data_IF_028020924467
#
_entry.id   IF_028020924467
#
_cell.length_a   1.000
_cell.length_b   1.000
_cell.length_c   1.000
_cell.angle_alpha   90.00
_cell.angle_beta   90.00
_cell.angle_gamma   90.00
#
_symmetry.space_group_name_H-M   'P 1'
#
loop_
_entity.id
_entity.type
_entity.pdbx_description
1 polymer ?
#
# COMPACT_ATOMS: atom_id res chain seq x y z
N UNK A 1 9.05 0.37 14.12
CA UNK A 1 8.03 -0.65 14.65
C UNK A 1 7.51 -1.07 13.64
N UNK A 2 6.92 -0.54 12.35
CA UNK A 2 6.87 -0.69 11.27
C UNK A 2 7.73 -1.31 10.69
N UNK A 3 8.56 -0.87 9.97
CA UNK A 3 9.61 -1.17 9.11
C UNK A 3 10.48 -2.16 9.93
N UNK A 4 10.26 -3.14 8.86
CA UNK A 4 11.13 -4.88 9.03
C UNK A 4 10.44 -5.80 10.05
N UNK A 5 8.75 -5.20 10.02
CA UNK A 5 8.19 -5.92 11.44
C UNK A 5 7.95 -7.46 10.44
N UNK A 6 8.35 -8.28 10.48
CA UNK A 6 8.07 -9.64 10.27
C UNK A 6 6.66 -9.71 10.66
N UNK A 7 5.67 -9.32 11.62
CA UNK A 7 4.19 -9.87 12.07
C UNK A 7 3.44 -8.70 10.93
N UNK A 8 4.01 -8.21 10.13
CA UNK A 8 2.96 -7.36 9.05
C UNK A 8 3.50 -8.37 7.96
N UNK A 9 3.90 -9.21 7.71
CA UNK A 9 4.41 -10.14 6.85
C UNK A 9 2.88 -10.89 6.34
N UNK A 10 2.74 -11.03 4.42
CA UNK A 10 1.80 -12.04 4.55
C UNK A 10 2.32 -13.36 3.99
N UNK A 11 1.42 -14.52 4.45
CA UNK A 11 1.62 -15.10 3.66
C UNK A 11 0.92 -16.35 3.22
N UNK A 12 0.54 -16.61 1.87
CA UNK A 12 -0.16 -17.74 1.04
C UNK A 12 0.58 -18.62 0.72
N UNK A 13 0.10 -20.10 0.28
CA UNK A 13 0.86 -21.69 0.71
C UNK A 13 1.91 -21.27 1.18
N UNK A 14 3.31 -21.59 -0.03
CA UNK A 14 4.46 -21.82 0.43
C UNK A 14 5.42 -20.24 0.08
N UNK A 15 4.57 -19.00 0.08
CA UNK A 15 5.17 -17.99 -0.68
C UNK A 15 5.02 -16.45 0.82
N UNK A 16 6.11 -15.67 1.13
CA UNK A 16 5.80 -14.82 1.76
C UNK A 16 6.56 -13.62 1.00
N UNK A 17 5.68 -12.47 2.04
CA UNK A 17 6.41 -11.03 1.83
C UNK A 17 7.20 -10.25 2.36
N UNK A 18 7.73 -9.70 1.53
CA UNK A 18 8.81 -8.59 2.57
C UNK A 18 8.31 -8.19 3.58
N UNK A 19 8.87 -7.66 4.35
CA UNK A 19 8.41 -6.87 5.63
C UNK A 19 8.00 -5.11 5.22
N UNK A 20 7.30 -4.50 5.43
CA UNK A 20 6.96 -3.17 4.75
C UNK A 20 8.58 -2.55 5.38
N UNK A 21 8.45 -1.51 4.46
CA UNK A 21 10.04 -0.85 4.10
C UNK A 21 9.36 0.47 4.33
N UNK A 22 9.98 1.95 4.70
CA UNK A 22 10.35 3.17 4.97
C UNK A 22 10.39 3.35 3.43
N UNK A 23 9.55 4.29 3.38
CA UNK A 23 9.28 4.94 2.02
C UNK A 23 9.68 6.35 1.98
N UNK A 24 9.40 7.23 3.23
CA UNK A 24 9.49 8.75 3.36
C UNK A 24 8.90 8.69 5.01
N UNK A 25 9.44 9.24 5.92
CA UNK A 25 10.02 9.71 7.16
C UNK A 25 10.38 11.20 7.52
N UNK A 26 9.72 12.56 7.91
CA UNK A 26 9.71 13.07 8.07
C UNK A 26 8.92 14.36 8.62
N UNK A 27 9.25 15.51 9.57
CA UNK A 27 8.29 16.49 9.25
C UNK A 27 7.59 17.25 8.07
N UNK A 28 6.29 17.85 8.65
CA UNK A 28 5.79 18.73 7.44
C UNK A 28 6.29 20.33 7.52
N UNK A 29 7.39 20.69 8.16
CA UNK A 29 7.60 22.27 8.31
C UNK A 29 7.86 22.39 6.59
N UNK A 30 7.20 23.59 6.25
CA UNK A 30 7.69 24.39 4.97
C UNK A 30 8.81 25.08 5.30
N UNK A 31 8.86 25.83 6.26
CA UNK A 31 10.16 27.28 6.74
C UNK A 31 10.86 26.60 7.74
N UNK A 32 12.23 26.92 7.96
CA UNK A 32 12.83 26.81 8.70
C UNK A 32 12.66 27.67 9.95
N UNK A 33 12.41 27.07 11.23
CA UNK A 33 12.48 27.99 12.60
C UNK A 33 12.80 27.32 13.87
N UNK A 34 12.69 27.78 14.97
CA UNK A 34 12.85 27.39 16.21
C UNK A 34 12.00 26.34 16.69
N UNK A 35 10.93 26.38 16.26
CA UNK A 35 9.46 25.57 16.82
C UNK A 35 9.68 24.19 15.98
N UNK A 36 9.18 23.63 17.15
CA UNK A 36 9.01 22.14 17.52
C UNK A 36 7.71 21.72 16.00
N UNK A 37 8.04 20.56 15.37
CA UNK A 37 6.87 20.59 14.31
C UNK A 37 5.85 19.84 14.72
N UNK A 38 5.01 20.16 14.33
CA UNK A 38 3.34 20.09 14.80
C UNK A 38 3.05 19.16 14.08
N UNK A 39 3.33 18.57 12.80
CA UNK A 39 2.89 17.07 11.83
C UNK A 39 4.70 17.08 11.41
N UNK A 40 4.10 14.95 11.35
CA UNK A 40 5.06 14.35 10.70
C UNK A 40 4.24 12.98 10.08
N UNK A 41 5.06 12.70 8.94
CA UNK A 41 4.20 11.69 8.11
C UNK A 41 5.21 10.96 7.45
N UNK A 42 4.88 9.78 7.69
CA UNK A 42 5.74 8.33 7.33
C UNK A 42 4.82 7.53 6.16
N UNK A 43 5.39 6.81 5.31
CA UNK A 43 4.99 6.18 4.64
C UNK A 43 5.94 5.04 4.19
N UNK A 44 5.03 3.25 3.55
CA UNK A 44 5.78 1.89 3.89
C UNK A 44 5.46 1.41 2.52
N UNK A 45 6.79 0.83 1.73
CA UNK A 45 6.15 -0.11 0.74
C UNK A 45 5.35 -0.89 1.26
N UNK A 46 4.47 -1.59 0.98
CA UNK A 46 3.50 -2.73 2.03
C UNK A 46 2.94 -3.77 0.85
N UNK A 47 3.64 -4.55 0.89
CA UNK A 47 3.14 -6.34 -0.02
C UNK A 47 2.32 -6.96 1.08
N UNK A 48 1.44 -7.46 -0.07
CA UNK A 48 0.44 -8.45 0.83
C UNK A 48 -0.01 -9.85 -0.15
N UNK A 49 -0.51 -10.97 0.17
CA UNK A 49 -1.11 -11.78 -0.89
C UNK A 49 -3.07 -12.05 -0.86
N UNK A 50 -3.19 -12.99 -1.08
CA UNK A 50 -4.67 -12.32 -1.52
C UNK A 50 -5.43 -12.92 -0.46
N UNK A 51 -4.91 -14.11 0.94
CA UNK A 51 -5.81 -14.81 1.28
C UNK A 51 -5.27 -13.62 2.58
N UNK A 52 -4.91 -12.34 2.35
CA UNK A 52 -4.48 -11.27 3.83
C UNK A 52 -5.90 -10.17 3.82
N UNK A 53 -6.30 -10.68 4.88
CA UNK A 53 -7.26 -9.68 5.50
C UNK A 53 -6.71 -8.80 5.90
N UNK A 54 -7.02 -6.87 5.05
CA UNK A 54 -6.78 -6.07 4.97
C UNK A 54 -7.05 -5.53 6.57
N UNK A 55 -8.32 -6.06 6.61
CA UNK A 55 -8.65 -4.86 8.11
C UNK A 55 -7.89 -5.32 9.42
N UNK A 56 -7.46 -6.83 9.14
CA UNK A 56 -6.73 -7.33 10.39
C UNK A 56 -5.25 -6.45 9.87
N UNK A 57 -4.70 -6.53 9.01
CA UNK A 57 -3.69 -5.61 9.24
C UNK A 57 -3.68 -4.12 9.47
N UNK A 58 -4.57 -3.69 8.98
CA UNK A 58 -4.81 -2.23 9.37
C UNK A 58 -4.94 -2.03 11.19
N UNK A 59 -5.67 -3.07 12.00
CA UNK A 59 -5.90 -3.60 13.25
C UNK A 59 -4.48 -3.73 13.99
N UNK A 60 -3.86 -4.39 13.29
CA UNK A 60 -2.12 -4.65 13.62
C UNK A 60 -1.02 -3.58 13.90
N UNK A 61 -1.63 -2.61 12.88
CA UNK A 61 -0.50 -1.06 12.66
C UNK A 61 -1.50 -0.30 13.46
N UNK A 62 -2.78 -0.14 14.05
CA UNK A 62 -3.05 0.58 14.57
C UNK A 62 -2.73 0.00 16.00
N UNK A 63 -2.47 -0.93 16.27
CA UNK A 63 -2.15 -1.68 17.99
C UNK A 63 -0.77 -1.01 18.22
N UNK A 64 0.01 -1.54 16.55
CA UNK A 64 1.60 -0.62 16.59
C UNK A 64 1.72 0.76 16.91
N UNK A 65 0.97 1.52 16.13
CA UNK A 65 0.64 2.67 16.44
C UNK A 65 0.15 3.05 17.77
N UNK A 66 -0.33 3.04 19.05
CA UNK A 66 -1.18 2.59 20.31
C UNK A 66 0.00 2.42 21.05
N UNK A 67 0.86 1.54 20.28
CA UNK A 67 2.37 0.80 21.78
C UNK A 67 3.23 1.95 21.26
N UNK A 68 3.32 2.70 20.23
CA UNK A 68 4.27 3.64 19.57
C UNK A 68 4.25 5.18 20.56
N UNK A 69 3.02 5.15 20.68
CA UNK A 69 2.55 6.39 21.11
C UNK A 69 2.51 6.64 22.86
N UNK A 70 2.10 5.25 23.29
CA UNK A 70 1.97 4.59 24.91
C UNK A 70 3.55 5.08 25.34
N UNK A 71 4.35 4.35 24.40
CA UNK A 71 6.22 4.74 25.18
C UNK A 71 6.67 5.98 25.14
N UNK A 72 5.82 6.72 24.08
CA UNK A 72 6.21 8.09 23.79
C UNK A 72 5.70 8.96 25.14
N UNK A 73 4.32 9.13 25.64
CA UNK A 73 3.46 9.32 26.34
C UNK A 73 4.72 9.02 28.44
N UNK A 74 5.01 7.67 28.19
CA UNK A 74 6.07 7.12 29.58
C UNK A 74 7.20 7.89 29.37
N UNK A 75 8.05 8.04 28.43
CA UNK A 75 8.80 8.90 28.38
C UNK A 75 8.78 10.36 28.75
N UNK A 76 7.60 10.99 28.16
CA UNK A 76 7.04 12.51 28.93
C UNK A 76 7.19 12.51 30.14
N UNK A 77 6.56 11.45 30.64
CA UNK A 77 6.04 11.21 32.17
C UNK A 77 7.02 11.29 32.85
N UNK A 78 8.03 10.44 32.79
CA UNK A 78 9.51 10.09 33.39
C UNK A 78 9.94 11.43 33.23
N UNK A 79 10.15 11.72 31.92
CA UNK A 79 10.73 13.49 32.08
C UNK A 79 10.58 14.31 32.63
N UNK A 80 8.82 14.23 32.68
CA UNK A 80 8.30 15.83 33.56
C UNK A 80 8.70 15.11 34.97
N UNK A 81 8.06 14.03 35.67
CA UNK A 81 8.25 13.67 37.10
C UNK A 81 10.15 13.52 37.59
N UNK A 82 10.72 13.62 36.48
CA UNK A 82 12.32 13.90 37.17
C UNK A 82 12.61 15.27 37.11
N UNK A 83 12.35 16.15 36.27
CA UNK A 83 12.18 17.65 36.34
C UNK A 83 11.89 18.11 37.38
N UNK A 84 10.06 17.64 37.35
CA UNK A 84 9.37 18.32 39.09
C UNK A 84 10.23 17.72 40.30
N UNK A 85 10.76 16.74 40.39
CA UNK A 85 11.85 16.53 41.92
C UNK A 85 12.56 16.96 41.85
N UNK A 86 13.17 18.00 40.68
CA UNK A 86 14.69 18.19 40.89
C UNK A 86 13.96 19.72 41.19
N UNK A 87 12.85 20.11 40.92
CA UNK A 87 12.80 21.94 41.20
C UNK A 87 12.95 22.46 40.16
N UNK A 88 13.25 21.93 38.63
CA UNK A 88 13.38 22.51 37.63
C UNK A 88 11.77 22.86 36.63
N UNK A 89 11.00 22.74 37.04
CA UNK A 89 9.53 22.72 36.43
C UNK A 89 8.48 23.06 37.35
N UNK A 90 7.22 23.47 37.12
CA UNK A 90 5.89 23.16 38.09
C UNK A 90 4.79 22.92 37.87
N UNK A 91 4.67 21.81 38.33
CA UNK A 91 3.40 20.81 38.52
C UNK A 91 2.16 21.54 37.23
N UNK A 92 2.29 22.96 37.24
CA UNK A 92 0.92 23.33 36.52
C UNK A 92 1.23 23.27 35.25
N UNK A 93 2.53 22.78 34.21
CA UNK A 93 3.16 22.67 32.90
C UNK A 93 2.95 21.30 32.66
N UNK A 94 2.24 20.42 33.46
CA UNK A 94 2.07 18.86 33.38
C UNK A 94 1.02 19.02 32.18
N UNK A 95 1.32 18.43 31.27
CA UNK A 95 0.31 17.90 30.13
C UNK A 95 -0.37 16.83 30.81
N UNK A 96 -1.91 16.77 30.57
CA UNK A 96 -2.39 15.23 30.14
C UNK A 96 -2.80 15.26 28.20
N UNK A 97 -2.36 14.03 27.84
CA UNK A 97 -2.54 13.33 26.70
C UNK A 97 -3.88 12.68 26.90
N UNK A 98 -4.67 12.24 26.11
CA UNK A 98 -5.50 11.73 25.73
C UNK A 98 -4.94 10.94 23.58
N UNK A 99 -4.79 10.82 23.81
CA UNK A 99 -4.24 10.74 22.35
C UNK A 99 -5.07 9.65 21.11
N UNK A 100 -4.97 9.83 20.08
CA UNK A 100 -6.00 9.38 19.26
C UNK A 100 -5.18 8.49 18.36
N UNK A 101 -5.49 6.86 17.81
CA UNK A 101 -5.06 6.18 16.91
C UNK A 101 -6.11 5.82 16.11
N UNK A 102 -6.54 6.25 14.88
CA UNK A 102 -7.19 6.44 14.50
C UNK A 102 -6.99 5.96 12.45
N UNK A 103 -8.31 5.30 11.90
CA UNK A 103 -7.77 5.38 10.34
C UNK A 103 -8.11 6.43 9.57
N UNK A 104 -8.21 6.60 8.44
CA UNK A 104 -8.73 7.68 7.61
C UNK A 104 -9.61 7.99 7.40
N UNK A 105 -10.54 6.70 7.52
CA UNK A 105 -12.22 6.68 7.18
C UNK A 105 -12.46 7.42 9.00
N UNK A 106 -12.34 6.59 9.93
CA UNK A 106 -12.38 7.63 11.43
C UNK A 106 -12.52 8.89 11.14
N UNK A 107 -11.18 9.25 10.60
CA UNK A 107 -10.87 11.12 10.54
C UNK A 107 -12.11 11.84 9.61
N UNK A 108 -12.39 11.05 8.85
CA UNK A 108 -13.70 11.50 8.23
C UNK A 108 -14.76 11.54 8.54
N UNK A 109 -15.02 10.42 9.41
CA UNK A 109 -16.66 10.31 9.94
C UNK A 109 -16.36 11.49 11.29
N UNK A 110 -15.10 11.63 11.92
CA UNK A 110 -15.07 12.40 12.89
C UNK A 110 -15.13 14.44 12.62
N UNK A 111 -14.63 14.25 11.27
CA UNK A 111 -14.71 15.64 10.36
C UNK A 111 -15.97 15.99 10.46
N UNK A 112 -16.32 15.10 9.41
CA UNK A 112 -17.96 15.50 9.42
C UNK A 112 -19.07 16.06 10.39
N UNK A 113 -18.64 14.83 11.26
CA UNK A 113 -19.34 15.29 12.79
C UNK A 113 -19.05 16.57 13.42
N UNK A 114 -17.96 17.10 13.68
CA UNK A 114 -17.70 18.32 14.05
C UNK A 114 -17.61 19.51 13.16
N UNK A 115 -17.60 19.77 12.17
CA UNK A 115 -17.54 20.50 11.36
C UNK A 115 -18.67 20.70 10.03
N UNK A 116 -19.97 21.41 10.31
CA UNK A 116 -20.96 21.83 9.49
C UNK A 116 -20.38 22.00 8.18
N UNK A 117 -19.20 22.72 7.80
CA UNK A 117 -18.55 23.28 6.65
C UNK A 117 -17.91 22.05 6.34
N UNK A 118 -17.58 21.07 6.60
CA UNK A 118 -16.86 19.90 6.09
C UNK A 118 -16.91 19.50 4.91
N UNK A 119 -17.73 19.05 4.22
CA UNK A 119 -17.93 18.89 2.71
C UNK A 119 -17.42 20.13 1.94
N UNK A 120 -18.13 21.28 1.93
CA UNK A 120 -17.72 22.45 1.08
C UNK A 120 -16.04 22.27 0.84
N UNK A 121 -15.20 22.30 2.34
CA UNK A 121 -14.22 22.97 2.76
C UNK A 121 -13.53 22.17 1.98
N UNK A 122 -13.65 20.55 2.24
CA UNK A 122 -12.74 19.40 1.70
C UNK A 122 -13.13 19.49 0.14
N UNK A 123 -14.75 19.68 -0.66
CA UNK A 123 -14.23 19.72 -1.88
C UNK A 123 -13.92 21.19 -2.64
N UNK A 124 -13.15 21.85 -2.17
CA UNK A 124 -12.61 23.37 -2.37
C UNK A 124 -11.58 22.91 -2.32
N UNK A 125 -10.94 22.17 -1.07
CA UNK A 125 -9.58 21.72 -1.21
C UNK A 125 -8.81 20.90 -1.87
N UNK A 126 -10.06 20.21 -2.49
CA UNK A 126 -9.50 18.89 -3.00
C UNK A 126 -9.01 19.34 -4.69
N UNK A 127 -10.32 19.88 -5.33
CA UNK A 127 -10.15 20.74 -6.51
C UNK A 127 -8.66 21.41 -6.43
N UNK A 128 -8.35 22.41 -5.68
CA UNK A 128 -6.97 23.10 -5.67
C UNK A 128 -6.09 22.06 -5.93
N UNK A 129 -6.20 20.50 -4.71
CA UNK A 129 -5.07 19.86 -4.85
C UNK A 129 -4.66 18.82 -6.28
N UNK A 130 -5.69 18.87 -6.76
CA UNK A 130 -6.10 18.21 -8.43
C UNK A 130 -5.44 19.30 -9.18
N UNK A 131 -5.75 20.52 -9.14
CA UNK A 131 -4.83 21.45 -10.06
C UNK A 131 -3.49 21.32 -9.75
N UNK A 132 -2.94 21.15 -8.96
CA UNK A 132 -1.38 21.08 -8.16
C UNK A 132 -0.76 20.07 -8.67
N UNK A 133 -1.65 18.79 -8.80
CA UNK A 133 -1.04 17.32 -9.25
C UNK A 133 -1.24 17.42 -10.40
N UNK A 134 -2.06 18.13 -11.59
CA UNK A 134 -2.30 17.77 -13.09
C UNK A 134 -1.34 19.34 -13.18
N UNK A 135 -0.77 19.91 -12.72
CA UNK A 135 0.61 20.97 -12.68
C UNK A 135 1.96 20.33 -12.39
N UNK A 136 2.10 19.27 -12.33
CA UNK A 136 3.46 18.47 -11.56
C UNK A 136 4.10 19.14 -10.34
N UNK A 137 3.04 20.12 -9.49
CA UNK A 137 3.65 21.25 -8.51
C UNK A 137 3.94 20.02 -7.56
N UNK A 138 3.12 18.95 -7.36
CA UNK A 138 3.07 17.73 -6.16
C UNK A 138 2.92 16.60 -7.07
N UNK A 139 3.02 15.66 -6.54
CA UNK A 139 2.90 13.99 -6.74
C UNK A 139 2.00 13.70 -5.84
N UNK A 140 1.27 12.15 -6.19
CA UNK A 140 -0.10 11.90 -5.60
C UNK A 140 0.58 11.29 -4.24
N UNK A 141 1.47 11.15 -3.42
CA UNK A 141 2.09 10.80 -2.07
C UNK A 141 1.75 12.13 -1.57
N UNK A 142 2.30 13.28 -2.02
CA UNK A 142 2.40 14.58 -1.44
C UNK A 142 0.63 15.00 -0.99
N UNK A 143 -0.15 14.58 -2.14
CA UNK A 143 -1.04 15.11 -2.08
C UNK A 143 -1.81 14.22 -0.90
N UNK A 144 -1.90 13.00 -0.92
CA UNK A 144 -2.15 12.18 0.44
C UNK A 144 -1.82 12.29 1.69
N UNK A 145 -0.82 13.13 1.90
CA UNK A 145 -0.33 13.53 2.66
C UNK A 145 -1.09 14.80 3.66
N UNK A 146 -1.43 15.72 2.28
CA UNK A 146 -1.75 17.05 2.71
C UNK A 146 -3.24 16.59 3.09
N UNK A 147 -3.79 16.13 2.06
CA UNK A 147 -5.11 15.44 2.82
C UNK A 147 -5.42 15.05 3.80
N UNK A 148 -4.44 14.01 4.64
CA UNK A 148 -4.88 13.64 5.80
C UNK A 148 -4.64 15.01 6.92
N UNK A 149 -3.36 15.95 6.41
CA UNK A 149 -3.50 16.58 7.57
C UNK A 149 -4.80 18.26 7.68
N UNK A 150 -4.88 18.23 6.13
CA UNK A 150 -5.77 18.75 6.09
C UNK A 150 -7.40 19.11 6.69
N UNK A 151 -7.50 17.27 6.47
CA UNK A 151 -8.85 16.48 6.95
C UNK A 151 -8.67 16.81 8.71
N UNK A 152 -7.29 16.74 9.32
CA UNK A 152 -7.29 16.94 11.04
C UNK A 152 -7.16 18.00 11.34
N UNK A 153 -7.06 19.09 10.42
CA UNK A 153 -7.17 21.05 10.66
C UNK A 153 -8.92 20.81 10.71
N UNK A 154 -9.61 20.15 9.92
CA UNK A 154 -10.98 20.40 9.68
C UNK A 154 -11.88 19.17 10.80
N UNK A 155 -11.04 18.99 11.48
CA UNK A 155 -12.21 17.90 12.45
C UNK A 155 -12.24 18.38 13.97
N UNK A 156 -11.74 19.37 14.12
CA UNK A 156 -11.27 20.32 15.69
C UNK A 156 -10.73 19.20 16.61
N UNK A 157 -10.01 17.63 16.24
CA UNK A 157 -9.19 17.36 17.15
C UNK A 157 -8.11 17.88 17.81
N UNK A 158 -7.86 18.76 18.87
CA UNK A 158 -7.31 19.08 19.61
C UNK A 158 -5.76 18.70 20.63
N UNK A 159 -5.96 17.22 20.67
CA UNK A 159 -4.94 16.38 21.00
C UNK A 159 -3.89 15.54 20.20
N UNK A 160 -3.10 14.81 21.04
CA UNK A 160 -2.37 14.45 19.91
C UNK A 160 -3.02 13.00 19.13
N UNK A 161 -2.72 13.07 17.84
CA UNK A 161 -3.57 12.13 16.88
C UNK A 161 -2.61 11.18 16.30
N UNK A 162 -2.83 10.31 15.18
CA UNK A 162 -2.15 9.23 14.38
C UNK A 162 -3.12 9.04 13.72
N UNK A 163 -3.31 9.04 12.53
CA UNK A 163 -3.94 8.62 11.33
C UNK A 163 -3.13 7.41 10.35
N UNK A 164 -4.11 6.58 10.65
CA UNK A 164 -3.88 5.67 9.77
C UNK A 164 -4.47 5.35 8.48
N UNK A 165 -3.99 5.38 7.43
CA UNK A 165 -4.68 5.29 5.63
C UNK A 165 -3.67 4.69 4.56
N UNK A 166 -4.60 4.12 3.66
CA UNK A 166 -3.81 4.00 2.11
C UNK A 166 -2.97 4.96 1.34
N UNK A 167 -2.32 5.21 0.40
CA UNK A 167 -1.73 5.92 -0.76
C UNK A 167 -1.41 5.48 -1.22
N UNK A 168 -2.30 5.91 -2.79
CA UNK A 168 -1.97 4.73 -4.25
C UNK A 168 -0.24 4.81 -4.31
N UNK A 169 -0.22 3.74 -5.69
CA UNK A 169 -0.93 2.27 -5.81
C UNK A 169 -0.91 2.10 -5.20
N UNK A 170 -2.42 1.02 -5.25
CA UNK A 170 -2.88 -0.15 -4.27
C UNK A 170 -3.01 -1.44 -5.61
N UNK A 171 -2.07 -1.89 -5.54
CA UNK A 171 -2.06 -3.26 -6.49
C UNK A 171 -2.71 -4.61 -5.59
N UNK A 172 -4.25 -4.96 -6.24
CA UNK A 172 -5.09 -6.01 -5.64
C UNK A 172 -3.86 -7.42 -5.71
N UNK A 173 -3.69 -7.64 -4.70
CA UNK A 173 -3.15 -8.92 -4.95
C UNK A 173 -4.42 -10.68 -5.27
N UNK A 174 -3.23 -10.80 -6.64
CA UNK A 174 -4.46 -11.92 -7.13
C UNK A 174 -3.34 -13.05 -7.73
N UNK A 175 -4.75 -14.16 -6.96
CA UNK A 175 -3.84 -15.55 -7.35
C UNK A 175 -4.72 -15.97 -8.32
N UNK A 176 -4.17 -16.45 -9.78
CA UNK A 176 -5.13 -17.21 -10.73
C UNK A 176 -5.95 -18.07 -10.21
N UNK A 177 -7.34 -18.08 -10.88
CA UNK A 177 -8.59 -18.66 -10.07
C UNK A 177 -8.81 -19.45 -11.48
N UNK A 178 -8.18 -19.67 -12.47
CA UNK A 178 -8.91 -20.15 -13.65
C UNK A 178 -8.16 -21.34 -14.11
N UNK A 179 -8.97 -22.39 -14.35
CA UNK A 179 -8.13 -23.55 -14.95
C UNK A 179 -7.40 -23.09 -16.09
N UNK A 180 -6.36 -23.72 -15.84
CA UNK A 180 -4.62 -23.52 -16.97
C UNK A 180 -4.10 -24.98 -17.28
N UNK A 181 -4.50 -26.11 -16.39
CA UNK A 181 -4.18 -27.37 -16.96
C UNK A 181 -3.51 -27.23 -18.32
N UNK A 182 -4.41 -26.98 -19.24
CA UNK A 182 -3.85 -27.48 -20.43
C UNK A 182 -2.71 -26.70 -21.00
N UNK A 183 -2.90 -25.81 -20.92
CA UNK A 183 -1.97 -24.44 -21.09
C UNK A 183 -0.80 -24.53 -20.57
N UNK A 184 -0.68 -24.95 -19.17
CA UNK A 184 0.92 -25.34 -18.17
C UNK A 184 0.94 -26.84 -18.73
N UNK A 185 0.60 -27.87 -19.19
CA UNK A 185 0.86 -28.75 -20.06
C UNK A 185 1.41 -28.40 -21.38
N UNK A 186 0.56 -27.84 -22.24
CA UNK A 186 1.29 -27.46 -23.22
C UNK A 186 3.08 -26.70 -23.37
N UNK A 187 2.81 -25.75 -21.86
CA UNK A 187 4.76 -25.57 -22.04
C UNK A 187 5.38 -25.89 -20.84
N UNK A 188 4.63 -27.46 -20.40
CA UNK A 188 5.65 -28.61 -19.39
C UNK A 188 6.21 -29.62 -21.17
N UNK A 189 5.32 -29.58 -21.85
CA UNK A 189 5.59 -30.48 -22.97
C UNK A 189 6.92 -29.66 -24.03
N UNK A 190 6.42 -28.69 -24.40
CA UNK A 190 7.47 -27.83 -25.12
C UNK A 190 9.35 -27.73 -24.26
N UNK A 191 8.86 -26.87 -22.98
CA UNK A 191 10.15 -27.06 -22.15
C UNK A 191 11.00 -28.44 -22.12
N UNK A 192 10.23 -29.80 -21.90
CA UNK A 192 10.64 -31.33 -21.77
C UNK A 192 11.36 -31.55 -23.26
N UNK A 193 10.53 -31.45 -24.31
CA UNK A 193 10.76 -32.06 -25.42
C UNK A 193 11.79 -31.00 -26.18
N UNK A 194 12.33 -29.79 -26.04
CA UNK A 194 12.51 -28.95 -26.68
C UNK A 194 13.99 -28.26 -26.10
N UNK A 195 13.64 -28.30 -24.92
CA UNK A 195 14.89 -27.72 -24.14
C UNK A 195 15.25 -28.22 -22.82
N UNK A 196 14.58 -29.63 -23.15
CA UNK A 196 15.28 -30.38 -21.58
C UNK A 196 14.72 -29.84 -20.33
N UNK A 197 13.95 -28.82 -20.44
CA UNK A 197 14.20 -27.98 -18.63
C UNK A 197 12.74 -28.98 -18.18
N UNK A 198 12.25 -28.54 -17.39
CA UNK A 198 11.27 -28.93 -16.26
C UNK A 198 10.28 -27.42 -15.87
N UNK A 199 9.22 -27.14 -16.27
CA UNK A 199 7.88 -26.75 -15.90
C UNK A 199 8.39 -26.57 -14.17
N UNK A 200 8.38 -24.95 -13.74
CA UNK A 200 7.82 -24.86 -12.40
C UNK A 200 7.05 -23.77 -12.44
N UNK A 201 5.64 -23.68 -11.62
CA UNK A 201 5.29 -22.41 -11.82
C UNK A 201 4.80 -22.54 -10.11
N UNK A 202 5.18 -20.70 -10.14
CA UNK A 202 5.20 -20.11 -8.90
C UNK A 202 3.72 -19.59 -8.95
N UNK A 203 2.96 -19.61 -7.53
CA UNK A 203 1.41 -19.29 -7.60
C UNK A 203 1.61 -18.13 -7.70
N UNK A 204 2.57 -16.75 -7.07
CA UNK A 204 2.40 -15.18 -7.12
C UNK A 204 3.89 -14.54 -7.76
N UNK A 205 3.95 -13.81 -8.38
CA UNK A 205 4.45 -12.94 -9.31
C UNK A 205 5.04 -12.51 -7.78
N UNK A 206 6.31 -12.09 -6.99
CA UNK A 206 6.70 -11.31 -6.01
C UNK A 206 6.76 -9.72 -6.51
N UNK A 207 7.19 -9.73 -7.62
CA UNK A 207 6.98 -7.84 -8.44
C UNK A 207 5.80 -7.34 -8.18
N UNK A 208 5.84 -6.11 -8.79
CA UNK A 208 4.95 -5.44 -9.27
C UNK A 208 4.40 -5.80 -10.51
N UNK A 209 3.14 -5.97 -10.85
CA UNK A 209 2.54 -6.49 -12.65
C UNK A 209 1.32 -5.88 -12.41
N UNK A 210 0.58 -4.93 -13.86
CA UNK A 210 -0.32 -4.68 -14.12
C UNK A 210 -1.22 -5.42 -13.99
N UNK A 211 -0.96 -6.83 -14.15
CA UNK A 211 -2.09 -7.93 -14.31
C UNK A 211 -3.23 -8.11 -12.93
N UNK A 212 -2.48 -6.88 -11.86
CA UNK A 212 -2.86 -6.82 -10.42
C UNK A 212 -4.68 -6.49 -11.17
N UNK A 213 -4.26 -5.91 -12.01
CA UNK A 213 -6.15 -4.97 -12.62
C UNK A 213 -6.49 -5.53 -13.44
N UNK A 214 -6.28 -6.74 -13.75
CA UNK A 214 -6.97 -7.50 -14.77
C UNK A 214 -8.26 -8.69 -13.83
N UNK A 215 -7.81 -8.88 -12.69
CA UNK A 215 -8.66 -9.82 -11.79
C UNK A 215 -8.76 -9.14 -10.25
N UNK A 216 -10.30 -9.41 -9.91
CA UNK A 216 -10.91 -9.15 -8.79
C UNK A 216 -11.62 -10.00 -7.90
N UNK A 217 -11.00 -11.08 -7.35
CA UNK A 217 -11.96 -11.92 -6.69
C UNK A 217 -12.01 -12.23 -5.42
N UNK A 218 -11.68 -10.79 -4.99
CA UNK A 218 -12.07 -10.04 -3.18
C UNK A 218 -12.74 -8.98 -3.11
N UNK A 219 -13.40 -8.00 -3.64
CA UNK A 219 -13.87 -7.03 -3.53
C UNK A 219 -14.73 -6.52 -2.86
N UNK A 220 -14.77 -7.23 -1.44
CA UNK A 220 -14.72 -6.66 0.16
C UNK A 220 -13.60 -5.71 0.24
N UNK A 221 -12.69 -6.95 0.52
CA UNK A 221 -10.95 -6.56 0.73
C UNK A 221 -10.43 -5.13 0.06
N UNK A 222 -10.77 -4.96 -1.09
CA UNK A 222 -10.80 -4.05 -1.72
C UNK A 222 -11.32 -3.00 -1.54
N UNK A 223 -12.46 -3.01 -1.25
CA UNK A 223 -13.41 -1.93 -1.25
C UNK A 223 -13.16 -1.45 0.63
N UNK A 224 -12.45 -2.10 1.55
CA UNK A 224 -11.98 -1.91 2.25
C UNK A 224 -10.87 -0.73 2.44
N UNK A 225 -9.81 -1.46 1.20
CA UNK A 225 -8.33 -0.37 1.45
C UNK A 225 -9.10 0.98 0.59
N UNK A 226 -9.79 0.94 0.05
CA UNK A 226 -10.14 1.86 -0.88
C UNK A 226 -10.98 3.35 0.14
N UNK A 227 -11.93 2.91 1.12
CA UNK A 227 -12.21 3.29 1.87
C UNK A 227 -11.38 3.76 3.47
N UNK A 228 -10.08 3.87 2.49
CA UNK A 228 -9.03 4.45 3.55
C UNK A 228 -7.88 4.81 3.15
N UNK A 229 -8.32 5.25 1.54
CA UNK A 229 -7.55 5.82 0.71
C UNK A 229 -7.49 7.39 0.86
N UNK A 230 -6.25 7.84 1.07
CA UNK A 230 -6.08 9.02 1.58
C UNK A 230 -5.80 10.40 0.15
N UNK A 231 -6.31 9.76 -1.22
CA UNK A 231 -6.73 10.57 -1.95
C UNK A 231 -8.25 10.30 -2.46
N UNK A 232 -8.58 11.25 -3.42
CA UNK A 232 -9.99 11.50 -4.11
C UNK A 232 -10.17 10.01 -5.31
N UNK A 233 -11.30 9.77 -5.43
CA UNK A 233 -11.46 8.70 -6.49
C UNK A 233 -11.38 9.53 -7.61
N UNK A 234 -11.52 10.59 -7.54
CA UNK A 234 -11.23 11.72 -9.09
C UNK A 234 -9.64 11.72 -9.31
N UNK A 235 -8.82 11.42 -8.29
CA UNK A 235 -7.89 11.05 -8.86
C UNK A 235 -6.88 9.81 -8.26
N UNK A 236 -7.59 8.94 -8.26
CA UNK A 236 -6.95 7.33 -8.13
C UNK A 236 -8.59 6.76 -7.84
N UNK A 237 -8.80 5.81 -8.73
CA UNK A 237 -10.15 4.72 -8.76
C UNK A 237 -9.81 3.70 -9.42
N UNK A 238 -10.24 2.44 -9.00
CA UNK A 238 -10.16 1.32 -9.62
C UNK A 238 -11.43 0.88 -10.17
N UNK A 239 -11.96 0.68 -10.58
CA UNK A 239 -13.51 -0.52 -11.05
C UNK A 239 -13.63 -1.59 -10.85
N UNK A 240 -13.67 -2.03 -9.86
CA UNK A 240 -13.12 -3.67 -9.17
C UNK A 240 -14.30 -4.24 -9.49
N UNK A 241 -16.08 -3.41 -9.90
CA UNK A 241 -16.94 -4.73 -10.75
C UNK A 241 -16.76 -4.94 -11.86
N UNK A 242 -16.06 -3.78 -12.76
CA UNK A 242 -15.39 -4.20 -14.18
C UNK A 242 -14.47 -5.31 -14.25
N UNK A 243 -13.54 -5.34 -12.87
CA UNK A 243 -11.98 -6.04 -12.83
C UNK A 243 -12.55 -7.59 -12.60
N UNK A 244 -13.95 -7.48 -11.56
CA UNK A 244 -14.06 -8.96 -11.53
C UNK A 244 -15.11 -9.62 -12.24
N UNK A 245 -16.24 -8.94 -13.27
CA UNK A 245 -16.40 -9.53 -14.23
C UNK A 245 -15.37 -10.02 -15.52
N UNK A 246 -14.59 -9.23 -15.77
CA UNK A 246 -13.28 -10.02 -16.71
C UNK A 246 -12.38 -10.78 -15.90
N UNK A 247 -11.86 -10.96 -14.43
CA UNK A 247 -11.14 -12.08 -13.68
C UNK A 247 -10.13 -12.89 -15.14
N UNK A 248 -9.74 -11.91 -15.49
CA UNK A 248 -8.81 -12.85 -16.72
C UNK A 248 -7.65 -13.57 -15.69
N UNK A 249 -7.94 -15.43 -16.26
CA UNK A 249 -6.61 -15.93 -16.13
C UNK A 249 -5.02 -15.65 -16.70
N UNK A 250 -4.48 -15.38 -16.12
CA UNK A 250 -3.23 -14.89 -16.60
C UNK A 250 -1.98 -15.41 -16.09
N UNK A 251 -0.71 -15.43 -16.88
CA UNK A 251 0.06 -16.25 -16.80
C UNK A 251 1.36 -15.15 -17.43
N UNK A 252 2.33 -14.93 -16.11
CA UNK A 252 3.41 -14.23 -16.43
C UNK A 252 4.75 -15.20 -16.86
N UNK A 253 5.08 -14.28 -17.94
CA UNK A 253 6.18 -15.93 -18.63
C UNK A 253 7.47 -14.66 -19.02
N UNK A 254 8.48 -15.03 -18.89
CA UNK A 254 9.37 -13.82 -19.26
C UNK A 254 10.93 -14.95 -19.40
N UNK A 255 12.26 -14.32 -20.22
CA UNK A 255 13.02 -14.34 -19.40
C UNK A 255 14.07 -14.89 -18.45
N UNK A 256 14.69 -15.58 -18.10
CA UNK A 256 15.52 -15.29 -16.70
C UNK A 256 16.26 -13.98 -16.70
N UNK A 257 15.25 -13.15 -15.89
CA UNK A 257 16.56 -12.05 -15.27
C UNK A 257 17.09 -11.85 -14.46
N UNK A 258 18.12 -10.60 -14.18
CA UNK A 258 18.50 -10.52 -12.68
C UNK A 258 19.21 -8.53 -12.99
N UNK A 259 18.46 -8.46 -11.25
CA UNK A 259 19.06 -6.77 -11.03
C UNK A 259 17.90 -6.34 -11.89
N UNK A 260 16.85 -6.88 -11.84
CA UNK A 260 15.74 -5.55 -12.79
C UNK A 260 15.90 -3.98 -11.99
N UNK A 261 15.24 -2.91 -12.30
CA UNK A 261 15.58 -1.81 -11.90
C UNK A 261 16.79 -1.28 -11.13
N UNK A 262 17.63 -1.94 -11.69
CA UNK A 262 19.25 -0.78 -11.48
C UNK A 262 19.89 -1.15 -12.70
N UNK A 263 21.33 -0.61 -12.21
CA UNK A 263 22.30 -0.08 -13.32
C UNK A 263 22.74 -1.79 -13.90
N UNK A 264 23.01 -2.85 -13.21
CA UNK A 264 23.07 -4.18 -13.59
C UNK A 264 22.06 -4.95 -14.25
N UNK A 265 21.02 -4.22 -14.69
CA UNK A 265 19.57 -4.71 -15.20
C UNK A 265 19.86 -6.07 -16.41
N UNK A 266 20.35 -6.93 -16.58
CA UNK A 266 19.97 -8.02 -17.40
C UNK A 266 19.10 -9.37 -17.94
N UNK A 267 19.40 -10.09 -18.71
CA UNK A 267 18.13 -10.88 -19.25
C UNK A 267 19.42 -12.08 -20.10
N UNK A 268 18.82 -13.20 -19.69
CA UNK A 268 19.38 -14.48 -20.56
C UNK A 268 18.97 -14.57 -22.06
N UNK A 269 20.03 -13.97 -22.75
CA UNK A 269 19.83 -13.92 -24.57
C UNK A 269 18.96 -15.23 -25.19
N UNK A 270 19.25 -16.40 -24.16
CA UNK A 270 18.67 -17.49 -25.10
C UNK A 270 17.33 -17.60 -24.80
N UNK A 271 17.19 -17.42 -23.69
CA UNK A 271 15.32 -17.17 -23.55
C UNK A 271 15.08 -15.76 -24.47
N UNK A 272 15.37 -14.64 -24.62
CA UNK A 272 14.73 -13.81 -25.18
C UNK A 272 14.65 -14.04 -26.60
N UNK A 273 15.82 -14.92 -27.39
CA UNK A 273 15.00 -15.15 -29.44
C UNK A 273 14.98 -16.78 -28.79
N UNK A 274 15.08 -17.50 -28.35
CA UNK A 274 14.31 -18.68 -28.83
C UNK A 274 14.01 -18.83 -27.46
N UNK A 275 13.95 -19.34 -26.22
CA UNK A 275 12.97 -20.13 -25.40
C UNK A 275 11.44 -19.83 -24.87
N UNK A 276 11.18 -18.60 -24.75
CA UNK A 276 10.00 -17.71 -24.75
C UNK A 276 9.63 -17.42 -25.99
N UNK A 277 9.93 -16.80 -26.58
CA UNK A 277 9.44 -16.79 -27.99
C UNK A 277 8.56 -18.15 -28.63
N UNK A 278 9.22 -19.39 -28.74
CA UNK A 278 8.92 -20.66 -28.79
C UNK A 278 7.39 -20.73 -27.60
N UNK A 279 7.47 -20.49 -26.30
CA UNK A 279 6.67 -20.94 -25.38
C UNK A 279 5.21 -20.37 -26.00
N UNK A 280 5.32 -18.78 -25.78
CA UNK A 280 4.69 -18.10 -26.13
C UNK A 280 3.67 -18.38 -27.92
N UNK A 281 4.23 -18.47 -28.68
CA UNK A 281 3.96 -19.33 -29.45
C UNK A 281 3.19 -20.76 -29.40
N UNK A 282 3.50 -21.09 -28.72
CA UNK A 282 3.07 -22.53 -28.39
C UNK A 282 1.66 -22.50 -27.39
N UNK A 283 1.46 -21.40 -26.53
CA UNK A 283 0.50 -21.23 -25.95
C UNK A 283 -0.54 -20.54 -26.59
N UNK A 284 -0.12 -19.43 -27.74
CA UNK A 284 -1.20 -18.36 -29.07
C UNK A 284 -1.81 -19.67 -29.91
N UNK A 285 -1.18 -21.36 -30.11
CA UNK A 285 -1.55 -22.36 -30.95
C UNK A 285 -2.12 -23.17 -30.46
N UNK A 286 -1.78 -22.63 -28.77
CA UNK A 286 -2.79 -23.41 -27.92
C UNK A 286 -4.42 -22.85 -28.03
N UNK A 287 -4.27 -22.30 -27.87
CA UNK A 287 -5.33 -21.22 -27.42
C UNK A 287 -6.32 -20.88 -29.13
N UNK A 288 -5.50 -20.97 -30.00
CA UNK A 288 -6.29 -21.24 -31.24
C UNK A 288 -6.68 -22.27 -31.61
N UNK A 289 -6.22 -23.24 -31.42
CA UNK A 289 -6.96 -25.23 -31.36
C UNK A 289 -8.48 -24.92 -30.66
N UNK A 290 -8.48 -24.12 -29.75
CA UNK A 290 -9.66 -24.19 -29.10
C UNK A 290 -10.93 -23.52 -29.83
N UNK A 291 -11.19 -23.07 -31.53
CA UNK A 291 -11.95 -22.72 -31.90
C UNK A 291 -12.97 -24.05 -32.49
N UNK A 292 -14.19 -24.45 -32.15
CA UNK A 292 -15.16 -23.84 -31.73
C UNK A 292 -15.90 -24.81 -30.63
#
# INVERSE_FOLDING_TARGET
>A
NIELNYNLCSQDLNVATQPPTVLYNRDLKELYDVSVPEYSASYFNYQFLKDTNTSEILQKIISICNRSVKEVLKKYDATFDYMYKNDLIKLEKKREFNPLVITYKELEEIAAENNENYVTLKKAFHKNTIQLINSGKINIQEAGIRTIKKIIELSKISGVVVVVGFIPPYYPAVKNHGNLDEYLSCLDEVLANKYKLKLYVEPYFMGICDISYTACTDIKNAKEIMSNMVVQSSTYNIDFKQIQKLNIPSIVLGPLGKDYHTMYERVYIKDVVDTVPNLISSLISQMSNEEV
#
